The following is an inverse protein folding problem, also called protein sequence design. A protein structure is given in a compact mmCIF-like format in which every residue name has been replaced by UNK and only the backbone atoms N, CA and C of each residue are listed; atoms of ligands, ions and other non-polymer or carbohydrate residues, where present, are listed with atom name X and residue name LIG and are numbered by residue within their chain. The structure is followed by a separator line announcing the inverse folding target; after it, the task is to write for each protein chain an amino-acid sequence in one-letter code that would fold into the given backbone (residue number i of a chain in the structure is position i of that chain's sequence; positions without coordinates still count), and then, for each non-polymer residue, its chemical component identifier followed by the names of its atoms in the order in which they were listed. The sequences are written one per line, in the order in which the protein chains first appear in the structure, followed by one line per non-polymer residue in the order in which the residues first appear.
data_IF_960514999706
#
_entry.id   IF_960514999706
#
_cell.length_a   1.000
_cell.length_b   1.000
_cell.length_c   1.000
_cell.angle_alpha   90.00
_cell.angle_beta   90.00
_cell.angle_gamma   90.00
#
_symmetry.space_group_name_H-M   'P 1'
#
loop_
_entity.id
_entity.type
_entity.pdbx_description
1 polymer ?
#
# COMPACT_ATOMS: atom_id res chain seq x y z
N UNK A 1 -9.28 9.70 6.58
CA UNK A 1 -8.43 9.60 5.00
C UNK A 1 -8.25 8.13 4.96
N UNK A 2 -7.97 8.02 3.45
CA UNK A 2 -7.07 6.68 3.28
C UNK A 2 -6.30 6.84 2.25
N UNK A 3 -5.17 6.51 2.49
CA UNK A 3 -3.69 6.94 1.31
C UNK A 3 -3.19 5.41 1.31
N UNK A 4 -2.17 5.53 0.12
CA UNK A 4 -1.33 4.65 -0.16
C UNK A 4 -0.38 5.58 0.18
N UNK A 5 1.01 4.59 0.76
CA UNK A 5 2.18 5.53 1.06
C UNK A 5 2.76 4.85 1.77
N UNK A 6 4.35 4.59 2.52
CA UNK A 6 4.57 4.76 3.67
C UNK A 6 5.43 3.06 3.67
N UNK A 7 6.64 2.73 4.31
CA UNK A 7 7.22 1.93 4.89
C UNK A 7 7.19 2.11 6.42
N UNK A 8 6.33 0.88 6.58
CA UNK A 8 6.60 0.82 8.45
C UNK A 8 6.77 -0.23 9.18
N UNK A 9 7.45 -1.18 8.47
CA UNK A 9 8.44 -2.01 9.07
C UNK A 9 7.86 -3.23 9.96
N UNK A 10 6.48 -3.44 9.81
CA UNK A 10 5.63 -4.11 10.51
C UNK A 10 5.65 -5.41 10.41
N UNK A 11 6.00 -5.55 9.07
CA UNK A 11 5.92 -6.68 8.22
C UNK A 11 7.31 -6.81 7.48
N UNK A 12 7.67 -8.60 6.69
CA UNK A 12 8.95 -8.68 6.40
C UNK A 12 9.07 -7.74 5.09
N UNK A 13 7.91 -7.23 4.51
CA UNK A 13 7.83 -6.68 2.84
C UNK A 13 7.65 -5.13 3.12
N UNK A 14 7.70 -4.41 4.65
CA UNK A 14 7.35 -2.67 4.52
C UNK A 14 9.12 -2.50 4.71
N UNK A 15 9.49 -2.79 3.66
CA UNK A 15 10.62 -2.09 3.11
C UNK A 15 10.68 -0.55 2.26
N UNK A 16 11.58 0.15 2.12
CA UNK A 16 11.80 1.34 1.47
C UNK A 16 11.79 1.33 -0.02
N UNK A 17 11.48 1.85 -0.77
CA UNK A 17 10.88 1.02 -2.66
C UNK A 17 11.91 2.65 -3.41
N UNK A 18 11.78 3.67 -2.74
CA UNK A 18 12.51 5.15 -2.74
C UNK A 18 14.18 5.16 -2.58
N UNK A 19 14.53 4.64 -1.91
CA UNK A 19 15.40 4.54 -1.06
C UNK A 19 15.19 3.48 0.19
N UNK A 20 16.78 2.83 1.25
CA UNK A 20 16.47 1.97 2.06
C UNK A 20 15.54 1.92 2.83
N UNK A 21 14.74 3.17 3.62
CA UNK A 21 13.83 3.16 4.12
C UNK A 21 12.70 3.97 4.05
N UNK A 22 12.51 4.35 2.95
CA UNK A 22 11.70 5.32 2.51
C UNK A 22 10.85 4.94 1.20
N UNK A 23 9.12 4.81 1.31
CA UNK A 23 8.46 4.78 0.37
C UNK A 23 7.94 6.11 -0.72
N UNK A 24 8.40 5.67 -2.03
CA UNK A 24 8.26 6.88 -2.54
C UNK A 24 7.06 7.86 -2.61
N UNK A 25 6.01 7.87 -2.49
CA UNK A 25 4.97 8.74 -2.38
C UNK A 25 5.40 9.63 -1.06
N UNK A 26 5.52 9.02 0.04
CA UNK A 26 6.38 10.09 1.36
C UNK A 26 7.69 10.45 0.96
N UNK A 27 8.33 9.96 0.46
CA UNK A 27 9.87 10.16 -0.23
C UNK A 27 9.80 11.62 -1.00
N UNK A 28 9.02 11.53 -1.82
CA UNK A 28 8.73 13.03 -2.95
C UNK A 28 8.37 14.25 -2.01
N UNK A 29 7.69 14.30 -0.91
CA UNK A 29 7.23 15.14 -0.13
C UNK A 29 6.88 14.52 1.37
N UNK A 30 8.40 14.23 2.21
CA UNK A 30 8.13 14.28 3.35
C UNK A 30 7.33 15.50 4.47
N UNK A 31 7.77 16.88 3.59
CA UNK A 31 7.35 17.74 4.53
C UNK A 31 5.56 17.71 4.29
N UNK A 32 5.07 17.65 3.43
CA UNK A 32 3.67 17.83 3.08
C UNK A 32 2.86 16.17 3.93
N UNK A 33 3.89 15.20 3.88
CA UNK A 33 3.08 13.77 4.27
C UNK A 33 3.55 14.31 6.07
N UNK A 34 4.57 14.66 6.69
CA UNK A 34 4.47 15.12 8.21
C UNK A 34 3.22 16.15 8.68
N UNK A 35 2.50 17.00 7.62
CA UNK A 35 1.88 17.80 8.09
C UNK A 35 0.28 17.21 8.01
N UNK A 36 0.17 15.92 7.03
CA UNK A 36 -1.09 15.53 6.66
C UNK A 36 -1.03 14.07 8.31
N UNK A 37 -0.09 13.62 8.39
CA UNK A 37 0.18 12.37 9.37
C UNK A 37 0.10 13.59 10.83
N UNK A 38 0.27 14.69 11.29
CA UNK A 38 0.01 15.21 12.17
C UNK A 38 -1.10 16.13 12.09
N UNK A 39 -1.86 16.23 11.37
CA UNK A 39 -3.33 16.56 11.63
C UNK A 39 -4.50 16.46 12.30
N UNK A 40 -4.39 15.95 12.19
CA UNK A 40 -5.36 14.78 14.00
C UNK A 40 -6.60 14.18 13.06
N UNK A 41 -6.38 14.42 11.66
CA UNK A 41 -7.53 13.33 11.02
C UNK A 41 -7.27 11.87 11.18
N UNK A 42 -8.58 10.92 10.99
CA UNK A 42 -7.98 9.87 11.05
C UNK A 42 -7.42 9.24 10.00
N UNK A 43 -6.55 8.34 9.70
CA UNK A 43 -5.66 7.94 8.82
C UNK A 43 -5.63 6.56 8.88
N UNK A 44 -6.14 6.27 7.78
CA UNK A 44 -5.94 4.72 7.12
C UNK A 44 -4.21 4.63 6.25
N UNK A 45 -3.00 3.86 6.20
CA UNK A 45 -2.31 3.40 5.02
C UNK A 45 -1.71 2.69 5.01
N UNK A 46 -1.98 1.95 3.25
CA UNK A 46 -1.91 1.01 2.76
C UNK A 46 -0.18 1.50 2.42
N UNK A 47 0.61 1.06 3.54
CA UNK A 47 1.82 0.45 2.87
C UNK A 47 2.42 -0.16 2.60
N UNK A 48 3.88 -0.16 1.59
CA UNK A 48 4.81 -1.19 1.58
C UNK A 48 4.39 -2.45 2.40
N UNK A 49 4.58 -2.41 3.62
CA UNK A 49 3.94 -3.94 4.29
C UNK A 49 2.76 -4.70 4.09
N UNK A 50 1.90 -4.09 3.53
CA UNK A 50 1.07 -4.84 2.72
C UNK A 50 1.46 -5.25 1.04
N UNK A 51 1.69 -3.89 0.68
CA UNK A 51 1.23 -3.52 -0.84
C UNK A 51 2.71 -4.04 -1.65
N UNK A 52 3.95 -4.58 -0.78
CA UNK A 52 4.78 -5.54 -2.03
C UNK A 52 4.47 -7.04 -1.54
N UNK A 53 3.79 -7.31 -0.60
CA UNK A 53 3.26 -8.84 -0.43
C UNK A 53 3.18 -9.66 -1.69
N UNK A 54 3.68 -10.52 -1.69
CA UNK A 54 3.77 -11.49 -2.83
C UNK A 54 2.51 -12.04 -3.42
N UNK A 55 1.96 -12.51 -2.05
CA UNK A 55 0.65 -13.14 -2.61
C UNK A 55 -0.87 -12.33 -2.70
N UNK A 56 -0.11 -11.05 -2.32
CA UNK A 56 -1.56 -9.24 -2.52
C UNK A 56 -1.05 -8.84 -3.75
N UNK A 57 -0.51 -9.83 -4.66
CA UNK A 57 -0.14 -8.86 -6.01
C UNK A 57 -1.39 -9.36 -7.44
N UNK A 58 -1.41 -8.77 -8.69
CA UNK A 58 -1.76 -9.36 -9.91
C UNK A 58 -0.66 -10.59 -10.37
N UNK A 59 -1.26 -11.65 -10.72
CA UNK A 59 0.03 -12.76 -11.22
C UNK A 59 -0.54 -12.34 -12.89
N UNK A 60 0.83 -13.38 -13.60
CA UNK A 60 0.90 -13.68 -15.12
C UNK A 60 -0.83 -14.26 -15.41
N UNK A 61 -1.37 -15.22 -14.76
CA UNK A 61 -2.60 -15.92 -14.91
C UNK A 61 -3.55 -15.19 -14.94
N UNK A 62 -3.76 -14.71 -14.04
CA UNK A 62 -4.88 -13.28 -13.71
C UNK A 62 -4.88 -12.43 -14.73
N UNK A 63 -3.64 -11.88 -14.93
CA UNK A 63 -3.40 -11.06 -16.37
C UNK A 63 -3.67 -11.38 -17.43
N UNK A 64 -3.56 -12.80 -17.87
CA UNK A 64 -3.81 -13.39 -18.70
C UNK A 64 -5.31 -13.40 -18.86
N UNK A 65 -6.18 -14.02 -18.02
CA UNK A 65 -7.95 -13.80 -17.82
C UNK A 65 -8.32 -12.44 -17.95
N UNK A 66 -7.86 -11.30 -17.75
CA UNK A 66 -7.95 -9.94 -18.14
C UNK A 66 -7.74 -9.94 -19.75
N UNK A 67 -6.58 -10.19 -20.05
CA UNK A 67 -6.40 -9.52 -21.78
C UNK A 67 -7.32 -10.39 -22.66
N UNK A 68 -7.79 -12.05 -22.09
CA UNK A 68 -8.85 -12.60 -22.49
C UNK A 68 -10.50 -12.06 -22.98
N UNK A 69 -10.49 -10.90 -22.00
CA UNK A 69 -12.06 -10.47 -22.35
C UNK A 69 -11.54 -9.53 -23.70
N UNK A 70 -10.98 -9.05 -24.03
CA UNK A 70 -10.76 -8.32 -24.71
C UNK A 70 -11.54 -7.03 -24.70
N UNK A 71 -12.05 -6.65 -23.95
CA UNK A 71 -13.29 -5.04 -23.92
C UNK A 71 -12.01 -4.23 -23.54
N UNK A 72 -13.06 -2.54 -23.78
CA UNK A 72 -12.03 -1.59 -23.36
C UNK A 72 -11.40 -1.30 -22.48
N UNK A 73 -12.10 -2.00 -21.01
CA UNK A 73 -11.21 -1.96 -19.72
C UNK A 73 -10.21 -2.82 -19.72
N UNK A 74 -9.80 -4.00 -20.22
CA UNK A 74 -9.42 -5.12 -20.47
C UNK A 74 -7.77 -4.50 -21.26
N UNK A 75 -8.47 -3.90 -22.37
CA UNK A 75 -7.02 -3.44 -23.35
C UNK A 75 -6.62 -2.25 -22.35
N UNK A 76 -7.13 -1.52 -21.46
CA UNK A 76 -6.60 -0.08 -20.72
C UNK A 76 -5.53 -0.88 -19.51
N UNK A 77 -5.76 -1.49 -19.00
CA UNK A 77 -5.04 -2.81 -18.15
C UNK A 77 -4.03 -3.07 -19.13
N UNK A 78 -3.91 -3.98 -20.08
CA UNK A 78 -3.34 -4.70 -21.11
C UNK A 78 -2.01 -3.33 -21.22
N UNK A 79 -2.23 -2.11 -21.89
CA UNK A 79 -1.61 -0.94 -22.34
C UNK A 79 -1.43 -0.80 -20.85
N UNK A 80 -1.57 -0.36 -20.10
CA UNK A 80 -0.98 0.21 -18.02
C UNK A 80 0.29 -1.17 -18.22
N UNK A 81 -0.40 -2.02 -18.24
CA UNK A 81 0.69 -3.05 -17.12
C UNK A 81 1.31 -4.27 -18.03
N UNK A 82 1.67 -4.28 -19.28
CA UNK A 82 2.17 -5.60 -20.27
C UNK A 82 3.73 -5.23 -19.34
N UNK A 83 4.59 -4.30 -19.95
CA UNK A 83 5.74 -4.14 -19.24
C UNK A 83 6.30 -4.43 -18.04
N UNK A 84 5.44 -4.14 -16.82
CA UNK A 84 5.39 -4.18 -15.85
C UNK A 84 5.44 -6.32 -15.41
N UNK A 85 4.50 -6.86 -16.02
CA UNK A 85 3.86 -8.42 -16.24
C UNK A 85 5.44 -8.92 -16.86
N UNK A 86 5.71 -8.48 -17.95
CA UNK A 86 7.05 -9.10 -18.65
C UNK A 86 8.51 -8.86 -17.89
N UNK A 87 8.62 -7.83 -17.12
CA UNK A 87 9.38 -7.95 -16.39
C UNK A 87 9.77 -7.92 -14.87
N UNK A 88 8.63 -7.90 -14.34
CA UNK A 88 8.43 -9.01 -12.72
C UNK A 88 7.46 -9.87 -12.96
N UNK A 89 7.16 -10.57 -13.64
CA UNK A 89 6.27 -11.84 -13.56
C UNK A 89 5.36 -11.49 -12.86
N UNK A 90 4.59 -10.43 -13.22
CA UNK A 90 3.59 -10.13 -12.57
C UNK A 90 3.40 -8.18 -11.89
N UNK A 91 2.55 -7.33 -11.21
CA UNK A 91 3.18 -6.74 -10.43
C UNK A 91 1.82 -6.46 -9.11
N UNK A 92 2.57 -5.61 -8.11
CA UNK A 92 2.16 -5.26 -6.94
C UNK A 92 0.63 -4.35 -6.76
N UNK A 93 -0.16 -4.25 -6.56
CA UNK A 93 -1.41 -4.09 -6.49
C UNK A 93 -1.35 -2.29 -5.09
N UNK A 94 -0.04 -1.37 -5.50
CA UNK A 94 -0.32 -0.60 -4.42
C UNK A 94 -1.64 0.01 -4.40
N UNK A 95 -1.70 0.94 -5.06
CA UNK A 95 -3.32 2.48 -5.14
C UNK A 95 -4.25 0.96 -4.88
N UNK A 96 -4.32 0.07 -5.69
CA UNK A 96 -5.70 -0.56 -5.53
C UNK A 96 -6.03 -0.67 -4.00
N UNK A 97 -5.50 -1.30 -3.00
CA UNK A 97 -5.57 -1.65 -2.10
C UNK A 97 -5.86 -0.24 -0.61
N UNK A 98 -5.64 0.61 -1.15
CA UNK A 98 -6.06 2.36 -0.50
C UNK A 98 -7.74 1.98 -0.96
N UNK A 99 -7.93 2.08 -1.93
CA UNK A 99 -9.45 2.00 -2.78
C UNK A 99 -10.08 0.90 -2.40
N UNK A 100 -9.72 -0.44 -2.30
CA UNK A 100 -10.58 -1.48 -2.09
C UNK A 100 -10.39 -1.48 -0.48
N UNK A 101 -9.91 -0.55 0.29
CA UNK A 101 -9.83 -0.72 1.85
C UNK A 101 -11.58 -0.03 2.10
N UNK A 102 -11.37 1.32 1.26
CA UNK A 102 -12.56 2.37 0.97
C UNK A 102 -13.62 1.35 0.63
N UNK A 103 -13.72 0.07 -0.14
CA UNK A 103 -14.80 -0.46 -0.54
C UNK A 103 -15.46 -1.50 0.67
N UNK A 104 -14.28 -2.44 0.83
CA UNK A 104 -14.83 -3.34 1.98
C UNK A 104 -13.51 -3.37 3.03
N UNK A 105 -13.48 -2.33 4.30
CA UNK A 105 -12.61 -2.36 4.90
C UNK A 105 -12.17 -3.74 5.60
N UNK A 106 -13.82 -4.91 5.42
CA UNK A 106 -13.06 -6.56 6.23
C UNK A 106 -12.69 -7.33 5.47
N UNK A 107 -11.97 -7.09 4.13
CA UNK A 107 -10.83 -7.12 3.62
C UNK A 107 -9.37 -7.26 4.55
N UNK A 108 -9.03 -6.30 5.64
CA UNK A 108 -8.21 -5.84 5.64
C UNK A 108 -7.80 -5.78 7.11
N UNK A 109 -6.51 -6.14 7.93
CA UNK A 109 -6.70 -6.13 9.46
C UNK A 109 -6.18 -4.72 9.45
N UNK A 110 -6.44 -3.98 10.24
CA UNK A 110 -5.38 -3.14 10.75
C UNK A 110 -4.83 -2.60 12.36
N UNK A 111 -3.47 -2.47 12.07
CA UNK A 111 -2.91 -1.84 13.86
C UNK A 111 -2.82 -0.63 13.49
N UNK A 112 -2.92 0.51 14.86
CA UNK A 112 -2.68 1.50 15.48
C UNK A 112 -1.83 1.70 15.84
N UNK A 113 -0.71 2.55 15.04
CA UNK A 113 0.52 3.18 15.43
C UNK A 113 0.82 4.55 15.63
N UNK A 114 2.14 5.04 16.84
CA UNK A 114 2.16 6.31 16.82
C UNK A 114 3.29 6.42 15.30
N UNK A 115 2.72 7.56 14.54
CA UNK A 115 3.82 7.28 13.49
C UNK A 115 3.71 9.32 12.95
N UNK A 116 5.77 9.15 12.87
CA UNK A 116 6.07 10.78 12.51
C UNK A 116 7.09 10.38 11.18
N UNK A 117 7.39 11.60 10.43
CA UNK A 117 8.22 11.86 9.49
C UNK A 117 9.54 12.29 10.05
N UNK A 118 10.82 11.81 9.24
CA UNK A 118 12.02 12.15 9.17
C UNK A 118 11.53 12.72 7.68
N UNK A 119 12.18 14.14 8.07
CA UNK A 119 12.50 15.19 6.85
C UNK A 119 13.36 15.99 7.19
N UNK A 120 14.43 15.74 7.77
CA UNK A 120 15.95 16.69 7.31
C UNK A 120 17.10 15.34 7.41
N UNK A 121 17.25 14.28 7.73
CA UNK A 121 18.14 13.26 7.90
C UNK A 121 19.29 12.72 6.40
N UNK A 122 19.93 13.42 6.31
CA UNK A 122 21.03 12.52 4.99
C UNK A 122 20.35 10.90 4.81
N UNK A 123 20.37 10.05 5.43
CA UNK A 123 20.25 8.89 4.86
C UNK A 123 18.29 8.54 5.30
N UNK A 124 17.73 8.95 6.37
CA UNK A 124 16.73 9.09 6.14
C UNK A 124 15.60 9.43 5.92
N UNK A 125 15.93 10.62 5.48
CA UNK A 125 14.67 11.80 4.63
C UNK A 125 13.42 10.98 3.95
N UNK A 126 12.59 10.72 4.43
CA UNK A 126 10.94 10.13 3.45
C UNK A 126 10.71 8.96 4.25
N UNK A 127 11.57 8.77 5.45
CA UNK A 127 11.26 7.62 6.37
C UNK A 127 9.78 7.78 7.31
N UNK A 128 9.10 6.95 7.16
CA UNK A 128 7.40 6.63 8.02
C UNK A 128 8.11 5.94 9.39
N UNK A 129 8.46 7.07 10.64
CA UNK A 129 8.86 6.47 12.16
C UNK A 129 7.88 5.97 12.69
N UNK A 130 7.83 4.50 13.13
CA UNK A 130 6.81 3.94 13.81
C UNK A 130 7.80 4.02 15.12
N UNK A 131 5.93 4.06 15.99
CA UNK A 131 6.58 3.95 17.64
C UNK A 131 6.37 2.20 17.74
N UNK A 132 7.25 1.49 17.49
CA UNK A 132 7.33 0.07 17.62
C UNK A 132 6.93 -0.62 18.91
N UNK A 133 7.98 0.15 20.24
CA UNK A 133 8.11 -0.17 21.49
C UNK A 133 7.04 -0.71 21.92
N UNK A 134 7.23 -1.84 22.74
CA UNK A 134 6.05 -2.26 23.02
C UNK A 134 5.44 -1.25 24.28
N UNK A 135 6.22 -1.07 25.39
CA UNK A 135 6.33 -0.65 26.38
C UNK A 135 6.23 0.93 26.79
N UNK A 136 6.10 1.68 25.21
CA UNK A 136 5.48 3.16 24.85
C UNK A 136 4.46 3.05 23.79
N UNK A 137 3.50 2.09 23.62
CA UNK A 137 2.62 2.18 23.00
C UNK A 137 1.81 2.79 24.01
N UNK A 138 1.62 3.96 23.95
CA UNK A 138 0.41 4.74 24.64
C UNK A 138 -0.61 5.40 23.27
N UNK A 139 -1.32 4.34 23.76
CA UNK A 139 -3.13 4.27 22.84
C UNK A 139 -3.29 5.33 22.35
N UNK A 140 -3.28 6.51 23.14
CA UNK A 140 -3.43 8.25 23.07
C UNK A 140 -2.98 9.27 22.00
N UNK A 141 -1.78 8.60 21.47
CA UNK A 141 -0.89 9.37 20.32
C UNK A 141 -0.99 8.56 19.36
N UNK A 142 -1.55 7.57 19.30
CA UNK A 142 -1.65 6.60 18.04
C UNK A 142 -2.60 7.32 17.16
N UNK A 143 -1.68 7.81 15.67
CA UNK A 143 -2.49 8.49 14.63
C UNK A 143 -2.44 7.86 13.47
N UNK A 144 -1.94 6.52 13.09
CA UNK A 144 -2.54 5.97 11.98
C UNK A 144 -2.57 4.94 12.21
N UNK A 145 -4.24 4.27 11.41
CA UNK A 145 -4.21 2.60 11.31
C UNK A 145 -3.28 1.97 10.06
N UNK A 146 -2.61 1.06 10.28
CA UNK A 146 -1.37 0.96 9.19
C UNK A 146 -2.51 -0.50 9.26
N UNK A 147 -2.65 -0.67 7.01
CA UNK A 147 -2.82 -1.88 6.92
C UNK A 147 -1.35 -3.23 7.26
N UNK A 148 -1.67 -4.26 8.05
CA UNK A 148 -0.79 -4.69 8.34
C UNK A 148 -1.08 -6.64 7.79
N UNK A 149 -1.89 -6.96 7.27
CA UNK A 149 -3.24 -7.85 6.90
C UNK A 149 -4.06 -7.58 5.01
N UNK A 150 -4.17 -8.35 4.77
CA UNK A 150 -4.98 -8.38 3.43
C UNK A 150 -5.58 -10.26 3.48
N UNK A 151 -7.08 -10.01 3.14
CA UNK A 151 -7.45 -11.31 2.85
C UNK A 151 -7.55 -11.07 1.45
N UNK A 152 -6.16 -12.42 0.89
CA UNK A 152 -5.55 -11.95 -0.54
C UNK A 152 -6.91 -12.88 -1.31
N UNK A 153 -7.65 -13.53 -1.13
CA UNK A 153 -8.31 -14.55 -1.97
C UNK A 153 -9.49 -13.33 -2.16
N UNK A 154 -10.54 -12.72 -1.59
CA UNK A 154 -11.36 -11.81 -1.71
C UNK A 154 -10.93 -11.02 -2.00
N UNK A 155 -9.93 -9.84 -1.42
CA UNK A 155 -9.37 -9.09 -2.01
C UNK A 155 -8.71 -9.12 -3.88
N UNK A 156 -8.02 -9.99 -4.44
CA UNK A 156 -7.61 -10.51 -5.50
C UNK A 156 -9.17 -10.57 -6.78
N UNK A 157 -9.99 -11.44 -6.00
CA UNK A 157 -11.01 -11.40 -6.29
C UNK A 157 -12.35 -10.18 -6.66
N UNK A 158 -12.19 -9.27 -5.93
CA UNK A 158 -12.55 -8.02 -5.89
C UNK A 158 -12.19 -6.99 -6.87
N UNK A 159 -10.79 -7.13 -7.34
CA UNK A 159 -9.74 -6.58 -8.58
C UNK A 159 -10.08 -7.07 -9.67
N UNK A 160 -10.23 -8.71 -9.44
CA UNK A 160 -10.75 -9.07 -10.81
C UNK A 160 -12.21 -8.76 -11.64
N UNK A 161 -13.26 -9.37 -10.32
CA UNK A 161 -14.76 -8.46 -10.68
C UNK A 161 -14.59 -7.44 -11.18
N UNK A 162 -14.31 -6.14 -10.41
CA UNK A 162 -14.22 -4.61 -10.89
C UNK A 162 -12.96 -4.65 -12.50
N UNK A 163 -12.31 -5.20 -12.63
CA UNK A 163 -11.42 -4.90 -14.16
C UNK A 163 -12.47 -5.99 -15.26
N UNK A 164 -13.02 -7.06 -14.75
CA UNK A 164 -13.15 -8.00 -15.57
C UNK A 164 -14.83 -7.79 -15.76
N UNK A 165 -16.03 -6.81 -15.20
CA UNK A 165 -17.32 -6.63 -15.20
C UNK A 165 -18.00 -7.96 -14.76
N UNK A 166 -17.12 -8.91 -13.83
CA UNK A 166 -18.06 -10.37 -13.46
C UNK A 166 -18.48 -9.83 -12.30
#
# INVERSE_FOLDING_TARGET
LVIMGGAFNLTPYGLGNANAVAEFNIWYDPEAAKIVFNSGLPIVAAGLDTTTHPDYRMSVDMFNKIKAKKDRRSKLVVDLCSSLVEKFNGFSLHDPQAIAYVVDPTLFRTEKYKVDLEVHGELTRGMTVVERRYYRRVKEEANTDIIVEVEADRFLKLIMDRVTGE
#
